data_IF_299859658586
#
_entry.id   IF_299859658586
#
_cell.length_a   1.000
_cell.length_b   1.000
_cell.length_c   1.000
_cell.angle_alpha   90.00
_cell.angle_beta   90.00
_cell.angle_gamma   90.00
#
_symmetry.space_group_name_H-M   'P 1'
#
loop_
_entity.id
_entity.type
_entity.pdbx_description
1 polymer ?
#
# COMPACT_ATOMS: atom_id res chain seq x y z
N UNK A 1 15.83 1.43 26.75
CA UNK A 1 14.90 2.57 26.51
C UNK A 1 15.98 3.76 25.58
N UNK A 2 17.32 3.26 25.51
CA UNK A 2 17.92 4.46 24.61
C UNK A 2 18.17 4.25 22.98
N UNK A 3 17.68 3.24 22.46
CA UNK A 3 17.76 2.34 21.25
C UNK A 3 16.78 2.70 20.03
N UNK A 4 15.73 2.97 21.18
CA UNK A 4 14.57 3.75 20.44
C UNK A 4 14.65 4.78 19.95
N UNK A 5 15.42 5.55 20.85
CA UNK A 5 15.23 7.08 20.57
C UNK A 5 16.19 7.58 19.15
N UNK A 6 17.24 6.47 18.88
CA UNK A 6 18.26 6.47 17.94
C UNK A 6 17.99 5.93 16.64
N UNK A 7 16.78 4.72 16.96
CA UNK A 7 16.90 4.20 15.43
C UNK A 7 15.10 4.82 14.59
N UNK A 8 14.77 5.61 15.41
CA UNK A 8 13.90 6.67 14.76
C UNK A 8 14.60 7.23 13.39
N UNK A 9 15.31 8.61 14.14
CA UNK A 9 16.28 9.37 12.95
C UNK A 9 16.83 8.33 11.92
N UNK A 10 17.65 7.24 12.70
CA UNK A 10 18.58 6.27 11.41
C UNK A 10 17.87 5.97 10.39
N UNK A 11 16.66 5.18 10.72
CA UNK A 11 15.34 4.44 9.92
C UNK A 11 14.56 5.76 9.20
N UNK A 12 14.61 6.63 9.25
CA UNK A 12 14.69 7.95 8.10
C UNK A 12 15.59 8.51 7.41
N UNK A 13 16.69 8.34 8.04
CA UNK A 13 17.88 9.39 6.98
C UNK A 13 17.85 7.56 5.88
N UNK A 14 18.06 6.53 6.34
CA UNK A 14 17.81 5.12 5.49
C UNK A 14 16.71 5.53 4.33
N UNK A 15 15.71 5.22 4.76
CA UNK A 15 14.67 5.67 4.42
C UNK A 15 14.70 6.90 3.32
N UNK A 16 14.85 7.97 3.32
CA UNK A 16 15.48 8.80 2.43
C UNK A 16 16.46 8.49 1.24
N UNK A 17 17.82 8.24 2.33
CA UNK A 17 19.17 7.41 1.20
C UNK A 17 18.22 6.51 0.07
N UNK A 18 17.51 5.38 0.94
CA UNK A 18 17.20 4.38 -0.51
C UNK A 18 16.16 5.06 -1.61
N UNK A 19 15.08 5.61 -1.26
CA UNK A 19 14.38 6.80 -2.26
C UNK A 19 15.40 7.56 -2.98
N UNK A 20 16.83 8.39 -2.74
CA UNK A 20 17.48 8.67 -3.27
C UNK A 20 17.64 7.76 -4.34
N UNK A 21 18.07 6.47 -4.03
CA UNK A 21 18.89 5.48 -4.81
C UNK A 21 17.74 5.18 -5.83
N UNK A 22 16.81 5.05 -5.32
CA UNK A 22 15.43 4.09 -5.94
C UNK A 22 15.03 5.35 -7.13
N UNK A 23 14.91 6.70 -6.86
CA UNK A 23 14.37 7.52 -7.71
C UNK A 23 15.67 8.51 -8.56
N UNK A 24 16.81 8.19 -8.43
CA UNK A 24 18.06 8.20 -8.98
C UNK A 24 18.17 9.73 -9.69
N UNK A 25 18.47 9.95 -11.21
CA UNK A 25 18.03 11.07 -12.07
C UNK A 25 16.91 11.85 -11.50
N UNK A 26 15.51 10.85 -11.68
CA UNK A 26 14.72 11.47 -11.82
C UNK A 26 14.42 12.33 -10.15
N UNK A 27 14.97 12.57 -9.32
CA UNK A 27 15.42 14.16 -8.58
C UNK A 27 15.64 15.22 -9.55
N UNK A 28 16.53 15.15 -10.75
CA UNK A 28 16.79 16.10 -11.13
C UNK A 28 15.37 17.14 -11.45
N UNK A 29 16.01 18.38 -11.98
CA UNK A 29 14.73 19.71 -12.48
C UNK A 29 13.45 19.01 -13.40
N UNK A 30 12.27 19.30 -12.90
CA UNK A 30 10.87 18.98 -13.34
C UNK A 30 10.38 17.90 -13.35
N UNK A 31 9.31 17.18 -14.30
CA UNK A 31 8.72 16.22 -13.57
C UNK A 31 9.01 14.71 -14.13
N UNK A 32 8.84 13.88 -13.00
CA UNK A 32 8.84 12.60 -13.39
C UNK A 32 7.58 11.60 -14.17
N UNK A 33 7.37 11.71 -15.37
CA UNK A 33 6.13 11.22 -16.14
C UNK A 33 6.31 10.10 -16.75
N UNK A 34 5.62 8.96 -15.46
CA UNK A 34 5.68 7.79 -16.28
C UNK A 34 4.26 6.98 -15.82
N UNK A 35 3.11 6.36 -17.01
CA UNK A 35 2.04 5.76 -16.70
C UNK A 35 1.49 6.76 -15.91
N UNK A 36 0.32 6.18 -14.58
CA UNK A 36 -0.36 7.03 -14.10
C UNK A 36 0.34 8.29 -12.82
N UNK A 37 1.71 8.00 -13.09
CA UNK A 37 2.81 9.36 -12.44
C UNK A 37 1.83 10.66 -13.14
N UNK A 38 0.73 11.42 -13.10
CA UNK A 38 0.92 12.43 -13.90
C UNK A 38 0.69 13.81 -12.83
N UNK A 39 1.71 14.44 -13.30
CA UNK A 39 1.89 15.59 -12.35
C UNK A 39 1.59 16.70 -13.79
N UNK A 40 0.90 18.02 -12.76
CA UNK A 40 1.57 19.55 -14.02
C UNK A 40 2.09 20.38 -13.30
N UNK A 41 2.78 21.27 -14.00
CA UNK A 41 3.30 22.34 -13.56
C UNK A 41 2.17 23.49 -12.75
N UNK A 42 1.39 23.73 -12.82
CA UNK A 42 0.21 24.23 -12.36
C UNK A 42 -0.82 24.18 -12.14
N UNK A 43 -1.17 23.45 -11.29
CA UNK A 43 -2.33 22.44 -11.21
C UNK A 43 -3.25 23.24 -10.16
N UNK A 44 -4.48 23.21 -10.94
CA UNK A 44 -5.82 24.09 -10.47
C UNK A 44 -6.76 23.29 -10.03
N UNK A 45 -7.58 23.76 -8.73
CA UNK A 45 -9.04 23.37 -7.97
C UNK A 45 -9.66 23.31 -9.43
N UNK A 46 -10.37 22.15 -10.14
CA UNK A 46 -11.36 22.26 -10.75
C UNK A 46 -12.34 21.03 -10.30
N UNK A 47 -13.21 20.68 -11.06
CA UNK A 47 -14.66 19.93 -10.76
C UNK A 47 -14.13 18.15 -10.81
N UNK A 48 -13.01 17.91 -11.89
CA UNK A 48 -12.20 16.47 -11.96
C UNK A 48 -11.75 16.51 -10.56
N UNK A 49 -11.06 17.18 -10.44
CA UNK A 49 -10.13 17.35 -8.76
C UNK A 49 -10.41 16.63 -7.66
N UNK A 50 -11.97 17.43 -7.87
CA UNK A 50 -13.43 16.54 -6.84
C UNK A 50 -14.10 15.64 -6.91
N UNK A 51 -13.60 14.78 -8.29
CA UNK A 51 -14.66 13.88 -8.71
C UNK A 51 -15.47 14.47 -9.47
N UNK A 52 -16.40 15.62 -9.74
CA UNK A 52 -17.49 16.05 -10.40
C UNK A 52 -17.41 16.48 -11.51
N UNK A 53 -16.32 16.03 -12.49
CA UNK A 53 -16.19 15.40 -13.90
C UNK A 53 -16.71 14.65 -14.68
N UNK A 54 -17.17 13.51 -14.27
CA UNK A 54 -18.70 12.42 -14.85
C UNK A 54 -17.75 11.47 -15.43
N UNK A 55 -16.59 11.46 -14.45
CA UNK A 55 -15.78 9.95 -14.48
C UNK A 55 -15.68 9.39 -12.90
N UNK A 56 -15.30 8.37 -13.05
CA UNK A 56 -14.59 7.74 -11.60
C UNK A 56 -13.64 8.35 -10.82
N UNK A 57 -14.51 8.51 -9.37
CA UNK A 57 -13.24 9.42 -9.24
C UNK A 57 -12.07 8.75 -8.44
N UNK A 58 -11.18 8.48 -9.16
CA UNK A 58 -9.59 7.99 -8.99
C UNK A 58 -8.64 8.30 -8.22
N UNK A 59 -8.51 9.45 -8.88
CA UNK A 59 -7.59 10.28 -8.56
C UNK A 59 -8.33 11.57 -7.24
N UNK A 60 -9.34 11.07 -6.47
CA UNK A 60 -9.78 12.12 -5.20
C UNK A 60 -9.66 11.15 -3.93
N UNK A 61 -9.03 12.25 -3.11
CA UNK A 61 -8.20 12.97 -3.08
C UNK A 61 -6.96 13.69 -3.28
N UNK A 62 -6.20 12.81 -4.06
CA UNK A 62 -4.87 12.74 -4.06
C UNK A 62 -4.80 13.96 -5.25
N UNK A 63 -5.15 14.19 -6.19
CA UNK A 63 -4.56 15.54 -6.94
C UNK A 63 -5.10 16.41 -6.59
N UNK A 64 -6.68 16.74 -5.12
CA UNK A 64 -6.57 17.59 -5.09
C UNK A 64 -5.28 18.09 -3.58
N UNK A 65 -4.65 17.55 -2.80
CA UNK A 65 -3.73 17.47 -1.92
C UNK A 65 -2.32 18.13 -2.93
N UNK A 66 -2.42 17.14 -4.19
CA UNK A 66 -1.54 17.48 -4.84
C UNK A 66 -1.65 19.22 -5.19
N UNK A 67 -3.00 19.83 -5.47
CA UNK A 67 -2.67 21.27 -5.58
C UNK A 67 -2.41 21.57 -4.93
N UNK A 68 -3.48 21.79 -3.34
CA UNK A 68 -3.15 22.57 -2.11
C UNK A 68 -1.95 22.45 -2.06
N UNK A 69 -0.86 21.10 -2.22
CA UNK A 69 0.51 21.52 -1.82
C UNK A 69 1.11 22.14 -2.43
N UNK A 70 0.79 22.92 -3.68
CA UNK A 70 1.69 23.04 -5.02
C UNK A 70 1.34 24.62 -5.21
N UNK A 71 0.52 25.37 -3.73
CA UNK A 71 0.33 26.68 -3.81
C UNK A 71 1.78 27.37 -3.23
N UNK A 72 2.52 25.93 -2.29
CA UNK A 72 3.17 26.78 -1.34
C UNK A 72 4.45 26.17 -1.95
N UNK A 73 4.75 25.36 -2.67
CA UNK A 73 6.05 24.37 -3.38
C UNK A 73 5.62 24.42 -4.34
N UNK A 74 7.04 24.65 -5.66
CA UNK A 74 6.91 24.14 -7.05
C UNK A 74 5.83 22.61 -7.21
N UNK A 75 4.88 22.17 -7.97
CA UNK A 75 4.52 21.12 -7.75
C UNK A 75 5.30 19.86 -8.45
N UNK A 76 6.83 20.34 -9.07
CA UNK A 76 7.59 19.00 -9.48
C UNK A 76 8.17 19.04 -7.95
N UNK A 77 8.27 20.03 -7.29
CA UNK A 77 9.08 20.13 -5.83
C UNK A 77 8.18 18.85 -4.62
N UNK A 78 6.99 19.05 -5.03
CA UNK A 78 5.84 18.52 -3.96
C UNK A 78 5.96 16.88 -4.86
N UNK A 79 5.91 16.69 -6.28
CA UNK A 79 6.13 15.34 -6.42
C UNK A 79 6.92 14.54 -5.97
N UNK A 80 8.16 15.12 -6.11
CA UNK A 80 9.35 14.23 -5.44
C UNK A 80 9.69 14.33 -3.89
N UNK A 81 8.59 15.31 -2.94
CA UNK A 81 8.95 15.09 -1.73
C UNK A 81 7.48 13.58 -1.29
N UNK A 82 6.47 13.86 -2.14
CA UNK A 82 5.87 13.09 -1.91
C UNK A 82 6.50 11.23 -2.01
N UNK A 83 7.39 11.29 -3.57
CA UNK A 83 8.07 10.03 -3.59
C UNK A 83 8.68 9.87 -2.67
N UNK A 84 9.63 10.42 -2.41
CA UNK A 84 10.50 10.27 -1.39
C UNK A 84 9.74 10.25 0.56
N UNK A 85 8.25 10.83 0.88
CA UNK A 85 7.87 10.56 1.33
C UNK A 85 7.30 8.66 1.97
N UNK A 86 7.00 8.10 0.76
CA UNK A 86 6.96 7.02 0.60
C UNK A 86 8.01 6.28 1.27
N UNK A 87 9.07 6.55 1.23
CA UNK A 87 10.21 5.40 1.05
C UNK A 87 10.60 6.00 3.10
N UNK A 88 10.30 7.08 3.19
CA UNK A 88 10.83 7.88 4.51
C UNK A 88 9.74 7.20 5.60
N UNK A 89 8.73 7.12 5.05
CA UNK A 89 7.23 6.78 6.40
C UNK A 89 7.56 5.16 6.35
N UNK A 90 7.63 4.29 5.05
CA UNK A 90 8.01 2.99 4.96
C UNK A 90 8.57 2.71 6.01
N UNK A 91 10.13 2.68 5.48
CA UNK A 91 11.28 2.73 6.49
C UNK A 91 10.90 2.29 7.99
N UNK A 92 10.72 4.07 8.50
CA UNK A 92 11.13 4.56 9.31
C UNK A 92 9.51 3.89 10.61
N UNK A 93 8.62 3.41 9.73
CA UNK A 93 7.35 2.85 10.22
C UNK A 93 7.78 1.31 10.68
N UNK A 94 8.38 0.36 9.19
CA UNK A 94 8.46 -1.31 9.77
C UNK A 94 9.84 -1.27 10.68
N UNK A 95 10.66 -0.85 10.28
CA UNK A 95 11.89 -0.13 11.42
C UNK A 95 11.56 -0.47 13.14
N UNK A 96 10.43 1.01 12.80
CA UNK A 96 10.07 1.18 14.46
C UNK A 96 8.81 -0.17 14.92
N UNK A 97 8.23 -0.70 13.83
CA UNK A 97 7.20 -2.25 14.45
C UNK A 97 8.62 -3.59 15.09
N UNK A 98 9.53 -3.15 15.04
CA UNK A 98 10.44 -4.78 15.14
C UNK A 98 10.79 -4.41 16.67
N UNK A 99 10.23 -5.43 17.03
CA UNK A 99 10.51 -5.22 18.62
C UNK A 99 12.05 -6.05 19.32
N UNK A 100 13.03 -5.19 18.79
CA UNK A 100 14.44 -5.48 19.00
C UNK A 100 14.84 -4.48 19.46
N UNK A 101 16.31 -4.61 20.30
CA UNK A 101 16.81 -3.59 21.10
C UNK A 101 18.42 -3.32 19.99
N UNK A 102 18.42 -3.71 18.75
CA UNK A 102 19.42 -4.29 17.57
C UNK A 102 18.76 -3.28 17.16
N UNK A 103 20.20 -2.27 16.34
CA UNK A 103 19.75 -1.10 15.16
C UNK A 103 19.81 -1.99 14.09
N UNK A 104 20.38 -3.27 13.69
CA UNK A 104 19.95 -4.36 12.43
C UNK A 104 18.78 -4.69 12.35
N UNK A 105 18.55 -5.61 12.64
CA UNK A 105 16.94 -6.03 12.53
C UNK A 105 16.59 -5.16 12.05
N UNK A 106 15.94 -3.80 12.65
CA UNK A 106 15.07 -2.91 12.22
C UNK A 106 15.24 -2.19 10.91
N UNK A 107 16.39 -1.95 10.59
CA UNK A 107 17.77 -1.50 9.44
C UNK A 107 17.03 -2.20 8.31
N UNK A 108 17.24 -3.61 8.75
CA UNK A 108 16.58 -4.68 7.76
C UNK A 108 15.37 -4.67 7.45
N UNK A 109 14.43 -4.71 8.35
CA UNK A 109 12.71 -4.60 8.28
C UNK A 109 12.47 -2.95 7.43
N UNK A 110 13.12 -2.18 7.85
CA UNK A 110 13.07 -0.79 6.81
C UNK A 110 13.26 -0.71 5.59
N UNK A 111 14.48 -1.62 5.15
CA UNK A 111 14.90 -1.91 4.14
C UNK A 111 14.29 -2.47 2.90
N UNK A 112 13.99 -4.18 3.47
CA UNK A 112 13.41 -4.79 3.06
C UNK A 112 11.69 -4.06 2.39
N UNK A 113 10.98 -3.92 3.65
CA UNK A 113 9.43 -3.21 3.12
C UNK A 113 9.34 -2.16 2.04
N UNK A 114 10.86 -0.83 2.25
CA UNK A 114 10.69 -0.03 1.36
C UNK A 114 11.20 -0.43 -0.47
N UNK A 115 12.30 -1.65 -0.33
CA UNK A 115 13.10 -1.89 -1.40
C UNK A 115 12.71 -3.73 -1.74
N UNK A 116 11.44 -3.52 -2.21
CA UNK A 116 10.98 -4.86 -2.60
C UNK A 116 10.35 -4.96 -3.55
N UNK A 117 9.79 -5.81 -4.56
CA UNK A 117 8.98 -5.89 -5.89
C UNK A 117 7.78 -4.90 -6.36
N UNK A 118 6.99 -5.12 -4.66
CA UNK A 118 5.80 -4.36 -4.82
C UNK A 118 5.99 -2.99 -4.76
N UNK A 119 7.23 -2.64 -4.44
CA UNK A 119 6.88 -0.73 -4.03
C UNK A 119 7.84 -0.44 -5.47
N UNK A 120 8.67 -1.52 -6.31
CA UNK A 120 9.12 -0.86 -7.63
C UNK A 120 8.27 -0.98 -8.83
N UNK A 121 7.42 -1.78 -8.95
CA UNK A 121 6.51 -1.98 -9.93
C UNK A 121 5.12 -1.15 -10.03
N UNK A 122 5.23 -0.95 -8.57
CA UNK A 122 4.39 0.26 -8.37
C UNK A 122 4.47 1.50 -8.72
N UNK A 123 6.13 2.08 -8.47
CA UNK A 123 6.78 2.58 -8.71
C UNK A 123 7.01 3.03 -10.40
N UNK A 124 7.59 2.46 -11.01
CA UNK A 124 6.88 1.65 -12.74
C UNK A 124 5.74 1.94 -13.66
N UNK A 125 4.47 1.70 -12.45
CA UNK A 125 3.39 2.15 -12.73
C UNK A 125 2.96 3.57 -12.22
N UNK A 126 3.78 4.25 -11.78
CA UNK A 126 3.68 5.42 -11.46
C UNK A 126 2.42 5.62 -10.55
N UNK A 127 1.75 4.48 -9.64
CA UNK A 127 1.03 4.44 -8.87
C UNK A 127 1.37 4.98 -7.50
N UNK A 128 1.84 6.37 -7.13
CA UNK A 128 2.60 7.10 -6.28
C UNK A 128 1.60 7.25 -4.89
N UNK A 129 -0.10 7.20 -5.54
CA UNK A 129 -0.93 7.54 -4.40
C UNK A 129 -1.11 6.21 -3.97
N UNK A 130 -1.60 4.94 -4.28
CA UNK A 130 -1.40 3.81 -3.54
C UNK A 130 -0.14 3.43 -2.33
N UNK A 131 0.87 3.70 -3.01
CA UNK A 131 2.34 4.09 -2.29
C UNK A 131 2.03 5.11 -1.01
N UNK A 132 1.36 5.52 -1.00
CA UNK A 132 1.23 6.26 0.01
C UNK A 132 0.20 5.55 1.40
N UNK A 133 -0.91 4.52 1.14
CA UNK A 133 -1.15 3.76 1.27
C UNK A 133 -0.36 2.47 1.55
N UNK A 134 0.32 2.12 1.31
CA UNK A 134 1.25 0.78 1.63
C UNK A 134 2.25 1.48 2.61
N UNK A 135 2.91 3.27 2.29
CA UNK A 135 3.97 3.39 3.74
C UNK A 135 3.11 3.93 4.80
N UNK A 136 1.96 3.82 5.13
CA UNK A 136 1.18 4.00 6.21
C UNK A 136 0.73 2.87 7.04
N UNK A 137 0.44 1.85 6.11
CA UNK A 137 0.83 0.20 6.91
C UNK A 137 1.55 0.16 8.08
N UNK A 138 2.53 -0.12 8.17
CA UNK A 138 3.54 0.19 9.64
C UNK A 138 2.86 0.84 10.99
N UNK A 139 2.51 1.79 10.18
CA UNK A 139 1.85 3.42 11.20
C UNK A 139 0.99 2.81 11.60
N UNK A 140 -0.52 2.23 10.86
CA UNK A 140 -1.70 1.67 11.78
C UNK A 140 -1.38 1.00 12.43
N UNK A 141 -0.84 -0.11 11.91
CA UNK A 141 -0.33 -1.38 12.69
C UNK A 141 0.17 -1.15 14.27
N UNK A 142 1.09 -0.15 14.22
CA UNK A 142 1.90 0.66 15.35
C UNK A 142 0.49 1.64 16.43
N UNK A 143 -0.44 2.06 15.35
CA UNK A 143 -1.52 2.62 16.20
C UNK A 143 -2.63 1.96 16.34
N UNK A 144 -2.53 0.40 16.55
CA UNK A 144 -3.51 -0.48 16.57
C UNK A 144 -3.94 -0.19 18.54
N UNK A 145 -5.08 0.16 18.38
CA UNK A 145 -5.45 0.45 19.78
C UNK A 145 -6.41 1.56 19.82
N UNK A 146 -5.97 2.80 19.08
CA UNK A 146 -6.01 4.39 19.30
C UNK A 146 -6.84 4.55 18.01
N UNK A 147 -7.64 5.09 17.93
CA UNK A 147 -8.67 5.68 17.12
C UNK A 147 -7.76 6.89 16.50
N UNK A 148 -7.62 7.78 17.66
CA UNK A 148 -6.55 9.06 17.00
C UNK A 148 -5.48 8.87 16.36
N UNK A 149 -4.48 7.83 16.69
CA UNK A 149 -3.64 7.61 16.49
C UNK A 149 -3.80 6.72 14.94
N UNK A 150 -4.90 5.96 14.56
CA UNK A 150 -5.03 5.47 13.59
C UNK A 150 -5.29 6.62 12.53
N UNK A 151 -6.36 7.49 13.04
CA UNK A 151 -6.67 8.37 12.17
C UNK A 151 -5.08 9.58 11.45
N UNK A 152 -4.10 9.87 12.30
CA UNK A 152 -3.18 10.14 11.95
C UNK A 152 -2.43 9.47 10.75
N UNK A 153 -2.06 7.89 11.12
CA UNK A 153 -1.13 6.93 10.55
C UNK A 153 -2.06 6.71 9.38
N UNK A 154 -3.10 6.79 8.93
CA UNK A 154 -4.23 6.95 7.70
C UNK A 154 -4.32 7.90 7.05
N UNK A 155 -3.39 9.17 7.61
CA UNK A 155 -3.44 10.35 6.68
C UNK A 155 -2.29 10.53 5.19
N UNK A 156 -1.08 10.14 5.31
CA UNK A 156 -0.93 9.46 4.28
C UNK A 156 -1.87 8.67 2.87
N UNK A 157 -2.35 7.67 3.41
CA UNK A 157 -3.34 6.31 2.66
C UNK A 157 -4.41 7.49 2.47
N UNK A 158 -5.17 8.36 2.97
CA UNK A 158 -6.36 8.96 2.87
C UNK A 158 -5.95 10.34 1.75
N UNK A 159 -4.68 10.71 1.70
CA UNK A 159 -4.12 11.31 0.81
C UNK A 159 -3.74 10.56 -0.85
N UNK A 160 -3.81 9.76 -0.57
CA UNK A 160 -4.06 8.78 -1.61
C UNK A 160 -4.83 8.08 -2.32
N UNK A 161 -6.40 8.64 -1.66
CA UNK A 161 -7.50 8.20 -2.05
C UNK A 161 -7.81 6.37 -1.77
N UNK A 162 -8.90 5.82 -2.50
CA UNK A 162 -9.31 5.37 -2.84
C UNK A 162 -8.78 3.89 -2.36
N UNK A 163 -7.66 3.49 -3.44
CA UNK A 163 -6.92 2.37 -3.56
C UNK A 163 -6.27 2.02 -2.01
N UNK A 164 -5.18 3.43 -2.12
CA UNK A 164 -4.71 3.34 -0.95
C UNK A 164 -4.98 3.25 0.52
N UNK A 165 -6.29 4.06 0.82
CA UNK A 165 -7.50 3.69 1.87
C UNK A 165 -7.79 2.14 2.09
N UNK A 166 -8.30 1.18 0.91
CA UNK A 166 -8.42 0.22 0.73
C UNK A 166 -7.09 -0.89 1.49
N UNK A 167 -6.08 -0.99 1.00
CA UNK A 167 -5.25 -1.39 1.50
C UNK A 167 -4.67 -1.29 3.06
N UNK A 168 -4.76 -0.03 3.59
CA UNK A 168 -4.74 0.19 4.82
C UNK A 168 -5.91 -0.07 6.02
N UNK A 169 -6.92 0.10 4.79
CA UNK A 169 -8.10 0.13 6.14
C UNK A 169 -8.08 -2.08 6.10
N UNK A 170 -7.84 -2.59 5.29
CA UNK A 170 -7.86 -4.04 5.66
C UNK A 170 -6.76 -4.08 6.63
N UNK A 171 -5.56 -3.66 6.81
CA UNK A 171 -4.51 -3.84 7.82
C UNK A 171 -4.72 -3.63 8.80
N UNK A 172 -5.26 -2.31 9.06
CA UNK A 172 -6.03 -1.60 10.12
C UNK A 172 -7.00 -2.30 11.13
N UNK A 173 -8.38 -2.89 9.86
CA UNK A 173 -9.49 -3.74 10.54
C UNK A 173 -9.12 -4.99 11.10
N UNK A 174 -7.96 -5.59 10.43
CA UNK A 174 -7.24 -6.94 10.63
C UNK A 174 -6.77 -6.86 12.36
N UNK A 175 -5.98 -5.47 12.37
CA UNK A 175 -5.24 -5.76 13.61
C UNK A 175 -6.38 -4.97 14.76
N UNK A 176 -7.35 -4.23 14.81
CA UNK A 176 -8.28 -4.14 15.39
C UNK A 176 -9.36 -5.60 15.94
N UNK A 177 -9.59 -5.87 15.03
CA UNK A 177 -10.20 -7.23 14.54
C UNK A 177 -9.72 -8.55 15.62
N UNK A 178 -8.51 -8.36 15.82
CA UNK A 178 -7.36 -10.12 16.00
C UNK A 178 -6.32 -9.38 16.93
N UNK A 179 -6.45 -8.27 18.07
CA UNK A 179 -5.28 -7.72 19.01
C UNK A 179 -4.70 -9.33 19.61
N UNK A 180 -3.39 -9.54 20.11
CA UNK A 180 -3.14 -9.99 20.70
C UNK A 180 -3.84 -10.17 22.32
N UNK A 181 -3.46 -11.31 23.19
CA UNK A 181 -4.55 -11.45 24.25
C UNK A 181 -6.18 -11.82 24.19
N UNK A 182 -6.29 -11.58 25.15
CA UNK A 182 -8.17 -11.80 25.44
C UNK A 182 -8.55 -10.36 25.75
N UNK A 183 -9.37 -9.74 25.28
CA UNK A 183 -9.90 -9.27 25.13
C UNK A 183 -12.15 -9.28 25.38
N UNK A 184 -12.54 -8.64 26.36
CA UNK A 184 -13.83 -9.36 26.04
C UNK A 184 -14.37 -8.35 24.83
N UNK A 185 -15.86 -9.28 24.12
CA UNK A 185 -16.00 -9.02 23.23
C UNK A 185 -16.80 -7.71 22.45
N UNK A 186 -17.41 -7.24 23.82
CA UNK A 186 -17.70 -5.53 23.83
C UNK A 186 -16.52 -4.63 23.31
N UNK A 187 -15.35 -4.89 23.94
CA UNK A 187 -13.98 -4.09 23.76
C UNK A 187 -13.52 -3.91 22.69
N UNK A 188 -13.72 -5.63 22.36
CA UNK A 188 -13.29 -5.44 20.67
C UNK A 188 -14.04 -5.22 19.60
N UNK A 189 -15.13 -5.01 19.85
CA UNK A 189 -16.44 -4.60 19.01
C UNK A 189 -16.16 -2.80 19.47
N UNK A 190 -16.01 -2.25 20.07
CA UNK A 190 -15.76 -0.80 20.28
C UNK A 190 -14.78 -0.35 20.00
N UNK A 191 -13.51 -1.27 19.76
CA UNK A 191 -12.07 -0.80 19.17
C UNK A 191 -12.35 -0.42 17.47
N UNK A 192 -13.21 -1.99 16.87
CA UNK A 192 -13.16 -2.22 15.54
C UNK A 192 -13.91 -0.89 14.93
N UNK A 193 -15.01 -1.08 16.02
CA UNK A 193 -16.03 0.05 15.56
C UNK A 193 -15.47 2.09 15.45
N UNK A 194 -14.65 2.19 16.17
CA UNK A 194 -13.37 2.95 16.16
C UNK A 194 -13.02 3.24 15.47
N UNK A 195 -12.17 2.48 14.75
CA UNK A 195 -11.28 2.01 13.62
C UNK A 195 -11.80 2.39 12.61
N UNK A 196 -12.81 1.02 12.68
CA UNK A 196 -13.94 1.79 11.32
C UNK A 196 -14.17 3.04 11.02
N UNK A 197 -14.31 3.74 11.84
CA UNK A 197 -14.82 4.98 11.39
C UNK A 197 -14.12 6.24 10.57
N UNK A 198 -12.90 5.91 10.85
CA UNK A 198 -11.63 6.64 10.52
C UNK A 198 -11.34 6.52 9.19
N UNK A 199 -11.62 5.27 8.26
CA UNK A 199 -11.25 5.16 7.21
C UNK A 199 -12.68 5.47 6.39
N UNK A 200 -13.48 5.45 6.90
CA UNK A 200 -15.12 5.80 6.65
C UNK A 200 -15.25 7.21 6.45
N UNK A 201 -14.55 8.10 7.40
CA UNK A 201 -14.82 9.34 7.70
C UNK A 201 -13.36 9.56 6.08
N UNK A 202 -12.35 9.18 6.17
CA UNK A 202 -11.49 9.28 5.04
C UNK A 202 -11.93 9.14 3.59
N UNK A 203 -13.25 8.33 3.40
CA UNK A 203 -13.57 7.64 2.19
C UNK A 203 -14.97 8.90 1.58
N UNK A 204 -14.94 9.37 2.99
CA UNK A 204 -16.11 10.65 1.95
C UNK A 204 -15.91 11.05 0.79
N UNK A 205 -14.16 11.85 0.64
CA UNK A 205 -14.31 12.68 -0.75
C UNK A 205 -14.86 11.93 -1.93
N UNK A 206 -14.21 10.70 -2.03
CA UNK A 206 -14.31 10.09 -3.66
C UNK A 206 -15.90 9.26 -3.07
N UNK A 207 -16.02 8.83 -1.79
CA UNK A 207 -17.55 7.96 -1.79
C UNK A 207 -18.91 8.86 -2.20
N UNK A 208 -18.87 10.13 -1.86
CA UNK A 208 -19.92 11.02 -2.02
C UNK A 208 -20.08 11.65 -3.09
N UNK A 209 -19.11 11.75 -4.16
CA UNK A 209 -19.33 12.04 -5.20
C UNK A 209 -19.89 10.75 -6.32
N UNK A 210 -19.58 9.60 -5.83
CA UNK A 210 -19.91 8.78 -6.41
C UNK A 210 -21.43 7.60 -6.07
N UNK A 211 -21.67 8.24 -4.89
CA UNK A 211 -23.45 8.01 -4.40
C UNK A 211 -24.26 9.15 -5.14
N UNK A 212 -23.77 10.28 -4.79
CA UNK A 212 -24.76 11.45 -5.96
C UNK A 212 -24.64 11.26 -7.24
N UNK A 213 -23.86 10.39 -7.52
CA UNK A 213 -24.09 10.36 -9.36
C UNK A 213 -24.19 8.72 -9.58
N UNK A 214 -25.33 8.15 -9.77
CA UNK A 214 -25.34 6.78 -10.13
C UNK A 214 -24.92 6.41 -11.40
N UNK A 215 -23.84 5.35 -12.03
CA UNK A 215 -23.92 5.47 -13.40
C UNK A 215 -22.60 5.94 -13.85
N UNK A 216 -21.83 6.68 -12.74
CA UNK A 216 -20.28 6.80 -12.82
C UNK A 216 -19.52 5.72 -12.68
N UNK A 217 -19.88 4.69 -12.05
CA UNK A 217 -18.89 3.40 -11.48
C UNK A 217 -19.67 2.57 -13.01
N UNK A 218 -18.94 2.42 -13.91
CA UNK A 218 -19.27 1.17 -14.64
C UNK A 218 -18.04 -0.22 -14.43
N UNK A 219 -18.69 -1.33 -13.72
CA UNK A 219 -18.14 -2.41 -13.63
C UNK A 219 -17.96 -2.95 -15.11
N UNK A 220 -16.83 -3.39 -15.53
CA UNK A 220 -16.41 -4.33 -16.89
C UNK A 220 -15.61 -5.57 -16.43
N UNK A 221 -15.81 -6.96 -16.65
CA UNK A 221 -15.68 -7.68 -16.38
C UNK A 221 -14.00 -7.78 -17.44
N UNK A 222 -14.05 -7.73 -18.45
CA UNK A 222 -12.96 -7.68 -18.76
C UNK A 222 -11.73 -6.25 -18.15
N UNK A 223 -11.77 -5.75 -17.30
CA UNK A 223 -11.13 -4.85 -16.87
C UNK A 223 -10.55 -6.41 -15.71
N UNK A 224 -11.45 -7.08 -15.43
CA UNK A 224 -10.71 -8.13 -13.93
C UNK A 224 -9.91 -9.19 -15.06
N UNK A 225 -10.18 -9.49 -16.35
CA UNK A 225 -8.98 -10.25 -17.20
C UNK A 225 -7.92 -9.37 -17.60
N UNK A 226 -7.75 -8.09 -17.97
CA UNK A 226 -6.55 -7.14 -18.39
C UNK A 226 -5.64 -7.12 -16.79
N UNK A 227 -6.51 -6.53 -15.74
CA UNK A 227 -5.18 -6.07 -14.72
C UNK A 227 -5.09 -7.16 -13.75
N UNK A 228 -5.20 -8.66 -14.48
CA UNK A 228 -4.94 -9.65 -13.52
C UNK A 228 -3.43 -9.93 -13.61
N UNK A 229 -3.64 -10.57 -12.07
CA UNK A 229 -2.13 -10.48 -11.26
C UNK A 229 -1.38 -11.82 -12.63
N UNK A 230 -0.31 -11.01 -13.47
CA UNK A 230 0.64 -11.95 -14.08
C UNK A 230 2.07 -12.73 -13.34
N UNK A 231 2.31 -13.61 -14.00
CA UNK A 231 3.63 -13.98 -13.66
C UNK A 231 4.78 -13.16 -14.06
N UNK A 232 5.45 -12.62 -13.45
CA UNK A 232 7.30 -12.16 -13.46
C UNK A 232 8.56 -13.28 -13.49
N UNK A 233 8.33 -14.22 -13.33
CA UNK A 233 9.40 -15.23 -13.06
C UNK A 233 8.66 -16.46 -13.20
N UNK A 234 9.38 -17.37 -12.96
CA UNK A 234 9.24 -18.91 -13.17
C UNK A 234 8.66 -20.27 -12.45
N UNK A 235 8.17 -18.97 -11.13
CA UNK A 235 7.36 -19.60 -10.75
C UNK A 235 5.85 -19.50 -10.72
N UNK A 236 5.19 -18.96 -11.73
CA UNK A 236 3.92 -18.76 -11.95
C UNK A 236 3.43 -17.56 -11.36
N UNK A 237 2.05 -17.02 -11.49
CA UNK A 237 1.82 -16.22 -10.81
C UNK A 237 1.48 -15.49 -9.41
N UNK A 238 1.40 -17.08 -8.55
CA UNK A 238 0.96 -17.24 -7.52
C UNK A 238 2.70 -16.93 -6.56
N UNK A 239 3.86 -17.66 -7.66
CA UNK A 239 4.84 -17.63 -6.78
C UNK A 239 5.60 -15.95 -6.78
N UNK A 240 4.94 -15.30 -8.18
CA UNK A 240 5.23 -13.69 -8.54
C UNK A 240 4.61 -13.04 -7.26
N UNK A 241 3.42 -13.54 -6.71
CA UNK A 241 2.46 -12.75 -5.65
C UNK A 241 3.59 -12.95 -4.15
N UNK A 242 4.03 -14.23 -3.97
CA UNK A 242 4.74 -14.60 -2.74
C UNK A 242 6.14 -14.15 -2.60
N UNK A 243 6.57 -13.82 -3.88
CA UNK A 243 7.64 -12.67 -3.57
C UNK A 243 7.33 -11.55 -3.64
N UNK A 244 6.17 -11.02 -3.80
CA UNK A 244 5.77 -9.45 -3.71
C UNK A 244 5.52 -9.08 -5.08
N UNK A 245 5.51 -9.74 -5.98
CA UNK A 245 5.43 -8.86 -7.56
C UNK A 245 3.98 -8.96 -8.23
N UNK A 246 4.23 -9.74 -9.34
CA UNK A 246 2.85 -9.84 -9.92
C UNK A 246 2.28 -8.60 -10.54
N UNK A 247 3.21 -7.49 -11.44
CA UNK A 247 1.54 -6.34 -11.95
C UNK A 247 1.53 -7.30 -13.10
N UNK A 248 0.24 -6.65 -13.38
CA UNK A 248 -0.38 -6.80 -14.44
C UNK A 248 0.58 -6.45 -16.12
N UNK A 249 1.20 -5.04 -15.89
CA UNK A 249 1.80 -5.04 -16.93
C UNK A 249 3.58 -5.61 -16.70
N UNK A 250 3.92 -5.87 -17.72
CA UNK A 250 5.06 -6.47 -18.16
C UNK A 250 5.94 -5.56 -17.92
N UNK A 251 5.78 -4.42 -18.27
CA UNK A 251 6.64 -3.05 -18.81
C UNK A 251 7.11 -2.59 -17.43
N UNK A 252 6.44 -2.96 -16.57
CA UNK A 252 6.55 -2.35 -15.14
C UNK A 252 7.41 -3.23 -14.29
N UNK A 253 7.64 -4.79 -14.74
CA UNK A 253 8.12 -5.50 -13.93
C UNK A 253 10.33 -4.66 -13.83
N UNK A 254 10.88 -4.59 -13.07
CA UNK A 254 12.37 -4.18 -12.99
C UNK A 254 13.12 -5.22 -13.59
N UNK A 255 14.21 -4.79 -14.76
CA UNK A 255 15.26 -5.17 -15.15
C UNK A 255 15.54 -6.40 -14.19
N UNK A 256 15.94 -7.64 -14.27
CA UNK A 256 16.36 -8.69 -13.52
C UNK A 256 16.42 -9.94 -12.84
N UNK A 257 14.49 -9.18 -12.72
CA UNK A 257 13.41 -9.83 -11.99
C UNK A 257 12.82 -11.25 -12.26
N UNK A 258 13.09 -10.82 -13.59
CA UNK A 258 12.65 -12.21 -14.13
C UNK A 258 13.32 -13.60 -14.97
N UNK A 259 14.63 -12.70 -14.38
CA UNK A 259 15.65 -14.21 -14.23
C UNK A 259 15.33 -15.54 -12.99
N UNK A 260 15.83 -16.11 -13.96
CA UNK A 260 15.93 -17.69 -12.44
C UNK A 260 16.72 -17.04 -11.21
N UNK A 261 17.63 -16.62 -11.24
CA UNK A 261 18.51 -15.90 -9.84
C UNK A 261 17.84 -14.93 -9.32
N UNK A 262 17.50 -14.09 -9.80
CA UNK A 262 16.45 -12.85 -9.36
C UNK A 262 15.00 -13.52 -8.91
N UNK A 263 14.50 -14.12 -9.48
CA UNK A 263 13.01 -14.74 -8.68
C UNK A 263 13.69 -15.44 -7.76
N UNK A 264 14.76 -16.53 -7.73
CA UNK A 264 14.70 -17.13 -6.51
C UNK A 264 15.53 -16.59 -5.52
N UNK A 265 16.04 -15.39 -5.49
CA UNK A 265 16.20 -14.81 -4.52
C UNK A 265 15.57 -14.21 -3.70
N UNK A 266 14.53 -13.68 -4.62
CA UNK A 266 13.25 -12.36 -3.99
C UNK A 266 12.09 -13.44 -3.47
N UNK A 267 12.18 -14.81 -3.70
CA UNK A 267 11.47 -15.97 -3.48
C UNK A 267 11.94 -16.15 -1.79
N UNK A 268 13.62 -16.23 -2.31
CA UNK A 268 13.75 -17.15 -0.85
C UNK A 268 13.82 -16.21 0.55
N UNK A 269 14.43 -14.48 0.11
CA UNK A 269 13.98 -13.51 0.94
C UNK A 269 12.61 -13.48 1.41
N UNK A 270 11.35 -13.67 0.66
CA UNK A 270 10.22 -13.25 1.09
C UNK A 270 9.71 -14.60 1.94
N UNK A 271 10.48 -15.89 1.71
CA UNK A 271 10.17 -16.78 2.74
C UNK A 271 10.64 -16.73 3.85
N UNK A 272 11.58 -16.09 3.58
CA UNK A 272 12.66 -16.16 5.03
C UNK A 272 12.27 -15.01 6.11
N UNK A 273 11.87 -14.12 5.49
CA UNK A 273 10.80 -13.25 6.50
C UNK A 273 9.41 -13.68 7.30
N UNK A 274 8.79 -14.25 6.06
CA UNK A 274 7.57 -15.17 6.40
C UNK A 274 7.51 -16.31 7.06
N UNK A 275 8.80 -16.97 7.21
CA UNK A 275 9.22 -18.01 8.03
C UNK A 275 9.76 -17.10 9.81
N UNK A 276 10.84 -16.45 9.45
CA UNK A 276 11.08 -15.67 10.69
C UNK A 276 10.14 -15.13 11.16
N UNK A 277 8.45 -14.11 11.28
CA UNK A 277 7.40 -13.80 11.33
C UNK A 277 6.76 -14.84 12.54
N UNK A 278 6.71 -16.42 11.33
CA UNK A 278 5.65 -17.34 11.75
C UNK A 278 6.85 -18.03 13.07
N UNK A 279 8.16 -17.45 13.24
CA UNK A 279 9.01 -18.00 14.56
C UNK A 279 8.63 -17.43 15.53
N UNK A 280 8.89 -15.93 15.21
CA UNK A 280 8.84 -14.32 16.07
C UNK A 280 7.77 -14.17 17.15
N UNK A 281 8.15 -14.45 18.57
CA UNK A 281 7.51 -14.56 19.82
C UNK A 281 7.28 -13.09 20.35
N UNK A 282 5.88 -12.89 20.91
CA UNK A 282 6.03 -11.51 21.66
C UNK A 282 5.40 -10.44 20.56
N UNK A 283 5.35 -10.25 19.19
CA UNK A 283 4.82 -9.50 18.41
C UNK A 283 3.60 -9.09 18.78
N UNK A 284 3.16 -7.63 19.37
CA UNK A 284 2.07 -7.80 19.55
C UNK A 284 0.84 -7.02 18.89
N UNK A 285 1.19 -7.15 17.58
CA UNK A 285 0.27 -7.52 16.33
C UNK A 285 0.21 -8.84 15.74
N UNK A 286 0.99 -9.32 15.85
CA UNK A 286 1.22 -11.15 15.07
C UNK A 286 -0.25 -11.51 14.43
N UNK A 287 -1.12 -11.94 15.21
CA UNK A 287 -2.38 -12.55 14.71
C UNK A 287 -3.31 -11.37 14.12
N UNK A 288 -2.94 -10.35 14.13
CA UNK A 288 -3.85 -8.98 13.08
C UNK A 288 -3.16 -8.57 11.84
N UNK A 289 -1.70 -9.11 11.63
CA UNK A 289 -1.14 -8.51 10.60
C UNK A 289 -1.17 -9.91 9.92
N UNK A 290 -1.20 -11.21 10.79
CA UNK A 290 -1.42 -12.49 9.95
C UNK A 290 -2.48 -12.48 8.95
N UNK A 291 -3.75 -12.26 9.60
CA UNK A 291 -4.74 -12.20 9.03
C UNK A 291 -5.12 -11.23 8.13
N UNK A 292 -4.14 -9.93 8.11
CA UNK A 292 -4.53 -9.26 6.86
C UNK A 292 -3.52 -9.81 5.89
N UNK A 293 -2.00 -10.14 6.20
CA UNK A 293 -1.78 -10.84 4.79
C UNK A 293 -2.28 -12.08 4.53
N UNK A 294 -2.76 -12.90 5.21
CA UNK A 294 -3.49 -13.77 4.80
C UNK A 294 -4.85 -13.54 3.77
N UNK A 295 -5.16 -12.36 4.44
CA UNK A 295 -6.31 -12.07 3.80
C UNK A 295 -6.35 -11.45 2.27
N UNK A 296 -5.26 -10.35 2.42
CA UNK A 296 -5.17 -9.60 1.26
C UNK A 296 -4.49 -10.55 0.03
N UNK A 297 -3.21 -11.69 0.38
CA UNK A 297 -2.93 -12.51 -0.90
C UNK A 297 -4.16 -13.99 -1.12
N UNK A 298 -5.15 -13.72 -0.37
CA UNK A 298 -6.45 -14.63 -0.92
C UNK A 298 -6.87 -13.97 -1.69
N UNK A 299 -7.16 -13.01 -1.55
CA UNK A 299 -7.83 -11.59 -2.42
C UNK A 299 -6.76 -11.69 -3.83
N UNK A 300 -5.61 -11.54 -3.80
CA UNK A 300 -4.44 -11.11 -4.65
C UNK A 300 -4.55 -12.90 -5.92
N UNK A 301 -4.82 -13.98 -4.95
CA UNK A 301 -5.04 -14.85 -5.57
C UNK A 301 -6.52 -15.44 -6.26
N UNK A 302 -7.25 -14.96 -5.98
CA UNK A 302 -8.36 -14.89 -6.85
C UNK A 302 -8.32 -14.57 -8.46
N UNK A 303 -8.02 -13.03 -8.69
CA UNK A 303 -7.20 -13.01 -9.69
C UNK A 303 -6.34 -13.41 -10.51
N UNK A 304 -5.79 -14.73 -9.94
CA UNK A 304 -4.87 -15.55 -10.77
C UNK A 304 -5.84 -16.49 -11.26
N UNK A 305 -6.79 -17.70 -10.83
CA UNK A 305 -7.61 -18.87 -11.93
C UNK A 305 -8.43 -18.34 -12.51
N UNK A 306 -8.55 -18.90 -13.48
CA UNK A 306 -9.96 -18.28 -14.27
C UNK A 306 -11.35 -18.35 -13.63
N UNK A 307 -11.55 -19.62 -12.64
CA UNK A 307 -12.84 -19.48 -11.64
C UNK A 307 -12.85 -18.17 -10.47
N UNK A 308 -11.47 -17.39 -10.30
CA UNK A 308 -11.65 -16.39 -9.41
C UNK A 308 -11.51 -15.50 -10.13
N UNK A 309 -11.05 -15.02 -10.97
CA UNK A 309 -11.51 -13.90 -12.30
C UNK A 309 -13.12 -13.64 -12.59
N UNK A 310 -13.60 -15.17 -13.11
CA UNK A 310 -15.20 -14.88 -13.61
C UNK A 310 -15.80 -14.59 -12.03
N UNK A 311 -15.28 -14.91 -10.81
CA UNK A 311 -16.27 -14.53 -9.65
C UNK A 311 -15.60 -13.32 -9.69
N UNK A 312 -14.85 -12.37 -9.80
CA UNK A 312 -14.67 -11.41 -9.87
C UNK A 312 -15.68 -10.28 -10.47
N UNK A 313 -15.07 -10.84 -11.80
CA UNK A 313 -16.35 -10.27 -12.81
C UNK A 313 -17.44 -9.93 -12.38
N UNK A 314 -18.23 -11.15 -11.76
CA UNK A 314 -19.88 -11.37 -11.69
C UNK A 314 -19.87 -10.45 -10.46
N UNK A 315 -18.97 -9.81 -9.26
CA UNK A 315 -19.07 -8.85 -8.62
C UNK A 315 -19.05 -7.57 -9.15
N UNK A 316 -18.20 -7.10 -10.00
CA UNK A 316 -17.64 -6.09 -10.63
C UNK A 316 -19.29 -5.48 -11.56
N UNK A 317 -19.57 -6.48 -12.58
CA UNK A 317 -20.73 -6.41 -13.34
C UNK A 317 -21.95 -6.41 -12.22
N UNK A 318 -21.91 -6.75 -10.94
CA UNK A 318 -23.03 -6.89 -9.78
C UNK A 318 -22.73 -5.31 -9.40
N UNK A 319 -21.79 -4.94 -8.93
CA UNK A 319 -21.77 -3.38 -8.51
C UNK A 319 -20.26 -2.99 -9.00
N UNK A 320 -19.97 -2.12 -9.65
CA UNK A 320 -18.82 -1.18 -10.24
C UNK A 320 -18.00 -0.94 -8.90
N UNK A 321 -18.46 -0.62 -7.88
CA UNK A 321 -17.63 -0.46 -6.79
C UNK A 321 -16.89 -1.45 -6.59
N UNK A 322 -17.11 -2.88 -6.85
CA UNK A 322 -16.11 -4.40 -6.66
C UNK A 322 -14.91 -3.99 -7.40
N UNK A 323 -14.78 -3.08 -8.30
CA UNK A 323 -13.76 -2.81 -9.48
C UNK A 323 -12.53 -2.78 -8.71
N UNK A 324 -11.97 -2.04 -7.54
CA UNK A 324 -10.77 -2.14 -6.68
C UNK A 324 -10.12 -3.58 -6.41
N UNK A 325 -11.06 -4.64 -6.74
CA UNK A 325 -10.11 -6.12 -7.04
C UNK A 325 -10.03 -6.62 -8.14
N UNK A 326 -10.07 -5.90 -9.54
CA UNK A 326 -9.80 -5.77 -10.57
C UNK A 326 -7.98 -6.27 -10.57
N UNK A 327 -7.59 -5.19 -9.81
CA UNK A 327 -5.93 -5.00 -9.74
C UNK A 327 -5.46 -5.48 -7.78
N UNK A 328 -6.03 -6.77 -8.06
CA UNK A 328 -5.90 -7.76 -6.85
C UNK A 328 -4.84 -8.21 -6.11
N UNK A 329 -3.56 -7.61 -7.12
CA UNK A 329 -2.15 -7.91 -6.28
C UNK A 329 -1.78 -6.53 -5.36
N UNK A 330 -2.85 -5.72 -5.10
CA UNK A 330 -2.40 -4.54 -4.55
C UNK A 330 -2.31 -5.17 -3.04
N UNK A 331 -3.21 -5.66 -3.03
CA UNK A 331 -4.03 -6.32 -1.22
C UNK A 331 -2.65 -7.45 -1.48
N UNK A 332 -0.92 -7.60 -1.67
CA UNK A 332 -0.16 -8.53 -1.09
C UNK A 332 0.77 -7.38 -0.42
N UNK A 333 -0.16 -6.18 -0.56
CA UNK A 333 1.10 -5.14 0.73
C UNK A 333 1.28 -5.22 1.98
N UNK A 334 -0.22 -6.16 2.68
CA UNK A 334 0.20 -6.82 4.37
C UNK A 334 1.16 -7.87 4.46
N UNK A 335 1.29 -8.74 3.66
CA UNK A 335 2.52 -9.61 3.33
C UNK A 335 3.66 -9.03 3.80
N UNK A 336 4.01 -8.21 2.66
CA UNK A 336 5.38 -7.15 2.51
C UNK A 336 5.57 -6.86 3.82
N UNK A 337 4.50 -6.24 4.60
CA UNK A 337 4.95 -5.31 5.66
C UNK A 337 5.19 -6.81 7.04
N UNK A 338 4.37 -8.06 6.42
CA UNK A 338 4.81 -9.20 7.46
C UNK A 338 6.26 -9.46 7.32
N UNK A 339 6.23 -10.12 5.92
CA UNK A 339 7.75 -10.35 5.41
C UNK A 339 8.77 -9.29 6.24
N UNK A 340 8.36 -8.18 6.16
CA UNK A 340 9.51 -7.62 6.63
C UNK A 340 10.13 -7.47 8.17
N UNK A 341 8.90 -7.28 8.93
CA UNK A 341 9.30 -7.68 10.22
C UNK A 341 9.03 -8.83 10.73
N UNK A 342 9.44 -9.56 10.34
CA UNK A 342 9.61 -11.28 10.34
C UNK A 342 11.70 -11.72 10.21
#
# INVERSE_FOLDING_TARGET
>A
MPCTLRAGPVAVLLGLALGCLALGPALGPGFVLVQDMVFVPDPVFTRFTFGLAGSAPRVVPSDAVVTALSWVLPADVVQKAILLGVFVLGCSGAALLVPSERLVPRLVAGTFYVWNPYVAERLLMGQWALLLGYAALPWVVRAAGSARRSAVAMAPAAAGGFAAMTITALTALATAAFPEGRAPWRARMAQVVRVAAVPAGFSLPWLVPTLLRPGVLTGDAIGVEAFAARADGPFGAVGSLLSLGGIWNAQAVPVGYDTVVGAVGRLVLCLAGIAGFAVARGLPYRRGLAVAAAAGFGIACLGVTAAGRAALGGLVEAWGGFAVFRDAQQFVAPLALLAAVG
#
